data_IF_726484398154
#
_entry.id   IF_726484398154
#
_cell.length_a   1.000
_cell.length_b   1.000
_cell.length_c   1.000
_cell.angle_alpha   90.00
_cell.angle_beta   90.00
_cell.angle_gamma   90.00
#
_symmetry.space_group_name_H-M   'P 1'
#
loop_
_entity.id
_entity.type
_entity.pdbx_description
1 polymer ?
#
# COMPACT_ATOMS: atom_id res chain seq x y z
N UNK A 1 1.11 53.42 1.04
CA UNK A 1 -0.58 54.17 0.94
C UNK A 1 -1.74 53.22 1.38
N UNK A 2 -2.38 53.57 1.97
CA UNK A 2 -4.19 53.43 2.17
C UNK A 2 -4.14 51.91 3.05
N UNK A 3 -3.98 51.95 4.33
CA UNK A 3 -5.28 51.97 5.33
C UNK A 3 -6.96 51.01 5.01
N UNK A 4 -7.29 50.67 5.74
CA UNK A 4 -8.74 50.30 6.46
C UNK A 4 -8.80 49.05 6.29
N UNK A 5 -9.66 48.94 7.60
CA UNK A 5 -10.03 48.93 9.10
C UNK A 5 -10.91 48.24 9.74
N UNK A 6 -10.81 48.50 11.10
CA UNK A 6 -11.78 48.06 12.11
C UNK A 6 -12.39 47.35 11.65
N UNK A 7 -12.93 46.39 12.97
CA UNK A 7 -12.95 46.12 14.58
C UNK A 7 -14.69 45.86 14.56
N UNK A 8 -14.60 44.79 16.08
CA UNK A 8 -15.97 45.19 16.96
C UNK A 8 -15.48 44.57 18.01
N UNK A 9 -15.75 45.66 19.26
CA UNK A 9 -15.60 45.56 20.60
C UNK A 9 -16.88 46.14 21.26
N UNK A 10 -17.32 45.65 22.10
CA UNK A 10 -18.36 44.93 23.75
C UNK A 10 -18.26 44.05 24.28
N UNK A 11 -17.71 44.56 25.36
CA UNK A 11 -18.20 45.44 26.39
C UNK A 11 -19.73 44.63 27.16
N UNK A 12 -19.30 43.91 28.01
CA UNK A 12 -20.02 44.22 29.11
C UNK A 12 -19.55 43.71 30.66
N UNK A 13 -18.70 44.31 31.91
CA UNK A 13 -18.75 45.12 32.98
C UNK A 13 -20.12 44.58 33.78
N UNK A 14 -19.95 43.74 34.49
CA UNK A 14 -20.75 44.57 36.03
C UNK A 14 -19.86 43.76 37.11
N UNK A 15 -19.77 45.11 38.51
CA UNK A 15 -18.78 44.99 39.61
C UNK A 15 -19.90 44.87 40.97
N UNK A 16 -18.99 44.79 41.91
CA UNK A 16 -19.50 44.96 43.06
C UNK A 16 -20.10 44.04 44.05
N UNK A 17 -19.31 43.41 45.10
CA UNK A 17 -19.38 43.41 46.46
C UNK A 17 -21.16 43.48 46.83
N UNK A 18 -21.33 42.50 47.68
CA UNK A 18 -21.90 43.02 49.31
C UNK A 18 -21.24 41.66 50.69
N UNK A 19 -20.87 42.84 51.15
CA UNK A 19 -20.24 42.58 52.61
C UNK A 19 -21.97 42.54 53.47
N UNK A 20 -22.26 41.72 54.44
CA UNK A 20 -22.74 41.90 55.72
C UNK A 20 -22.37 40.25 56.47
N UNK A 21 -21.84 40.26 57.67
CA UNK A 21 -22.05 40.82 58.89
C UNK A 21 -23.35 39.60 59.57
N UNK A 22 -22.94 39.05 60.83
CA UNK A 22 -23.58 38.86 61.72
C UNK A 22 -24.05 37.22 62.15
N UNK A 23 -24.59 36.51 62.50
CA UNK A 23 -23.52 36.38 63.73
C UNK A 23 -24.33 35.02 64.85
N UNK A 24 -24.01 34.31 65.65
CA UNK A 24 -24.52 33.50 66.54
C UNK A 24 -25.18 32.41 66.77
N UNK A 25 -24.56 31.24 67.38
CA UNK A 25 -25.06 29.92 68.37
C UNK A 25 -26.04 29.23 67.62
N UNK A 26 -26.27 28.20 68.06
CA UNK A 26 -25.75 26.90 69.14
C UNK A 26 -26.32 26.19 69.21
N UNK A 27 -26.30 24.84 69.45
CA UNK A 27 -27.11 23.58 70.11
C UNK A 27 -28.30 22.68 68.82
N UNK A 28 -28.54 22.23 68.92
CA UNK A 28 -27.93 20.62 69.25
C UNK A 28 -29.35 19.53 68.92
N UNK A 29 -28.33 18.49 68.19
CA UNK A 29 -29.69 17.07 68.42
C UNK A 29 -30.34 16.69 67.75
N UNK A 30 -31.04 15.57 67.01
CA UNK A 30 -31.56 14.39 66.98
C UNK A 30 -31.67 13.85 65.35
N UNK A 31 -31.19 12.62 65.00
CA UNK A 31 -31.58 12.19 63.31
C UNK A 31 -33.03 11.94 63.10
N UNK A 32 -32.49 11.41 61.48
CA UNK A 32 -33.46 10.89 60.68
C UNK A 32 -32.65 10.73 59.72
N UNK A 33 -32.44 9.01 60.51
CA UNK A 33 -31.85 8.74 58.32
C UNK A 33 -32.54 7.77 58.17
N UNK A 34 -32.67 8.93 57.06
CA UNK A 34 -32.94 8.99 55.80
C UNK A 34 -31.42 8.24 54.86
N UNK A 35 -32.13 7.56 54.62
CA UNK A 35 -31.02 7.03 53.42
C UNK A 35 -30.91 7.68 52.43
N UNK A 36 -30.03 8.06 51.73
CA UNK A 36 -29.40 9.05 51.02
C UNK A 36 -28.98 8.30 50.33
N UNK A 37 -29.73 8.07 48.95
CA UNK A 37 -29.53 7.55 47.78
C UNK A 37 -28.33 8.52 47.01
N UNK A 38 -26.61 7.81 47.81
CA UNK A 38 -25.53 8.50 46.98
C UNK A 38 -25.95 8.92 45.94
N UNK A 39 -25.98 9.99 45.06
CA UNK A 39 -26.15 10.29 44.03
C UNK A 39 -24.76 10.41 43.66
N UNK A 40 -24.43 9.53 43.05
CA UNK A 40 -23.09 9.14 42.16
C UNK A 40 -22.90 10.62 41.36
N UNK A 41 -21.66 10.92 41.52
CA UNK A 41 -21.20 12.56 40.89
C UNK A 41 -21.08 12.25 39.99
N UNK A 42 -21.34 12.76 39.00
CA UNK A 42 -21.62 12.60 37.10
C UNK A 42 -19.86 13.27 36.86
N UNK A 43 -19.08 12.21 37.02
CA UNK A 43 -17.68 12.25 36.52
C UNK A 43 -17.63 12.00 34.69
N UNK A 44 -16.17 12.68 34.11
CA UNK A 44 -15.95 12.13 32.92
C UNK A 44 -15.78 10.71 32.79
N UNK A 45 -15.00 10.20 34.00
CA UNK A 45 -14.80 8.14 34.48
C UNK A 45 -16.51 7.57 34.19
N UNK A 46 -17.21 8.20 35.09
CA UNK A 46 -17.97 7.41 34.88
C UNK A 46 -19.27 7.72 33.93
N UNK A 47 -19.11 8.32 33.33
CA UNK A 47 -19.60 8.74 31.62
C UNK A 47 -19.04 7.57 30.66
N UNK A 48 -17.37 7.36 30.93
CA UNK A 48 -16.57 6.94 30.17
C UNK A 48 -17.39 5.67 30.25
N UNK A 49 -17.56 4.88 31.47
CA UNK A 49 -17.21 3.12 32.04
C UNK A 49 -18.52 2.98 31.43
N UNK A 50 -19.51 3.38 32.12
CA UNK A 50 -20.83 3.17 31.40
C UNK A 50 -20.96 3.32 29.75
N UNK A 51 -20.53 4.31 28.91
CA UNK A 51 -20.34 4.61 27.41
C UNK A 51 -19.43 3.16 26.96
N UNK A 52 -18.29 2.92 27.29
CA UNK A 52 -17.88 1.15 27.04
C UNK A 52 -18.34 0.06 27.02
N UNK A 53 -19.17 0.13 28.11
CA UNK A 53 -20.38 -1.20 28.68
C UNK A 53 -21.20 -1.06 27.35
N UNK A 54 -21.89 0.09 27.56
CA UNK A 54 -22.81 0.34 26.21
C UNK A 54 -22.31 -0.29 24.85
N UNK A 55 -21.19 0.19 24.59
CA UNK A 55 -20.19 -0.19 22.96
C UNK A 55 -20.28 -1.69 23.19
N UNK A 56 -19.68 -2.40 24.34
CA UNK A 56 -19.54 -3.52 24.34
C UNK A 56 -20.61 -4.41 23.86
N UNK A 57 -21.49 -4.08 24.14
CA UNK A 57 -23.81 -4.69 23.69
C UNK A 57 -23.96 -4.50 22.38
N UNK A 58 -22.89 -3.55 21.85
CA UNK A 58 -23.09 -2.74 19.61
C UNK A 58 -23.49 -4.20 19.42
N UNK A 59 -24.03 -4.88 18.58
CA UNK A 59 -24.51 -5.89 17.64
C UNK A 59 -24.51 -5.27 15.91
N UNK A 60 -24.85 -4.01 16.12
CA UNK A 60 -24.57 -2.85 14.61
C UNK A 60 -24.52 -1.42 14.69
N UNK A 61 -23.49 -0.83 13.45
CA UNK A 61 -23.54 0.68 13.57
C UNK A 61 -23.61 0.91 11.96
N UNK A 62 -23.96 2.02 11.78
CA UNK A 62 -23.88 2.69 10.41
C UNK A 62 -22.90 3.94 11.12
N UNK A 63 -21.65 4.31 10.56
CA UNK A 63 -20.55 5.63 10.73
C UNK A 63 -19.95 6.34 9.50
N UNK A 64 -20.97 7.06 9.52
CA UNK A 64 -20.35 8.36 8.53
C UNK A 64 -19.49 8.60 8.86
N UNK A 65 -18.28 8.84 8.01
CA UNK A 65 -16.59 8.64 8.14
C UNK A 65 -16.17 10.46 7.14
N UNK A 66 -15.21 11.15 7.75
CA UNK A 66 -14.88 11.98 7.34
C UNK A 66 -13.26 12.32 7.39
N UNK A 67 -12.21 11.37 6.86
CA UNK A 67 -10.94 11.52 7.78
C UNK A 67 -10.05 12.22 6.05
N UNK A 68 -8.89 12.53 6.54
CA UNK A 68 -7.51 12.70 5.86
C UNK A 68 -6.89 11.71 5.13
N UNK A 69 -6.69 11.08 4.30
CA UNK A 69 -5.86 10.24 3.84
C UNK A 69 -4.49 10.84 4.20
N UNK A 70 -3.12 9.91 3.69
CA UNK A 70 -1.60 9.86 3.65
C UNK A 70 -1.25 11.03 2.99
N UNK A 71 -2.13 11.35 1.79
CA UNK A 71 -1.65 12.33 0.66
C UNK A 71 -2.50 13.84 1.61
N UNK A 72 -2.83 13.94 2.12
CA UNK A 72 -4.17 15.19 2.29
C UNK A 72 -4.98 15.27 2.18
N UNK A 73 -5.65 14.62 1.14
CA UNK A 73 -6.65 14.49 0.51
C UNK A 73 -8.08 13.84 1.43
N UNK A 74 -9.00 15.03 1.92
CA UNK A 74 -10.50 14.19 2.75
C UNK A 74 -10.79 12.87 2.02
N UNK A 75 -11.40 12.02 2.58
CA UNK A 75 -12.23 10.90 2.00
C UNK A 75 -13.16 11.11 3.32
N UNK A 76 -14.55 11.36 2.37
CA UNK A 76 -15.97 11.02 2.67
C UNK A 76 -16.29 9.58 2.44
N UNK A 77 -17.44 8.96 3.51
CA UNK A 77 -17.75 7.96 2.99
C UNK A 77 -18.72 7.19 4.68
N UNK A 78 -19.15 6.14 4.25
CA UNK A 78 -20.05 5.30 4.96
C UNK A 78 -19.46 3.82 5.54
N UNK A 79 -19.24 3.61 6.80
CA UNK A 79 -18.80 2.71 7.24
C UNK A 79 -19.84 1.64 8.18
N UNK A 80 -20.60 0.41 7.65
CA UNK A 80 -21.63 -0.55 7.90
C UNK A 80 -20.92 -1.26 8.50
N UNK A 81 -21.53 -1.61 9.75
CA UNK A 81 -21.02 -3.16 10.77
C UNK A 81 -22.47 -4.55 11.10
N UNK A 82 -22.35 -5.37 11.08
CA UNK A 82 -23.07 -6.44 11.89
C UNK A 82 -21.93 -7.18 12.66
N UNK A 83 -21.69 -6.26 13.76
CA UNK A 83 -20.41 -7.47 14.49
C UNK A 83 -20.63 -8.20 15.33
N UNK A 84 -21.92 -8.70 15.39
CA UNK A 84 -22.41 -10.36 15.77
C UNK A 84 -22.06 -11.07 14.76
N UNK A 85 -22.32 -11.10 13.13
CA UNK A 85 -21.73 -11.70 12.25
C UNK A 85 -20.46 -11.42 11.89
N UNK A 86 -20.18 -10.58 12.16
CA UNK A 86 -17.92 -10.12 12.06
C UNK A 86 -18.25 -9.70 10.27
N UNK A 87 -19.53 -8.87 9.95
CA UNK A 87 -18.98 -8.51 8.70
C UNK A 87 -19.30 -6.73 8.92
N UNK A 88 -18.42 -6.19 7.76
CA UNK A 88 -18.27 -5.02 7.78
C UNK A 88 -18.07 -4.47 6.59
N UNK A 89 -18.43 -3.16 5.91
CA UNK A 89 -19.04 -2.60 4.96
C UNK A 89 -18.21 -1.17 4.58
N UNK A 90 -17.29 -0.93 3.81
CA UNK A 90 -17.10 0.63 3.57
C UNK A 90 -17.37 1.04 2.24
N UNK A 91 -18.21 2.00 2.01
CA UNK A 91 -18.64 2.72 0.89
C UNK A 91 -18.09 4.44 0.60
N UNK A 92 -17.19 4.53 -0.08
CA UNK A 92 -17.20 5.70 -0.65
C UNK A 92 -18.44 7.03 -1.08
N UNK A 93 -18.30 8.30 -0.42
CA UNK A 93 -19.17 8.89 -0.88
C UNK A 93 -19.72 9.00 -2.45
N UNK A 94 -18.43 9.12 -3.04
CA UNK A 94 -19.08 8.93 -4.55
C UNK A 94 -19.17 7.36 -5.32
N UNK A 95 -19.08 6.51 -4.48
CA UNK A 95 -19.34 5.00 -4.61
C UNK A 95 -18.49 4.20 -5.66
N UNK A 96 -17.38 5.26 -5.73
CA UNK A 96 -15.88 4.67 -6.52
C UNK A 96 -15.15 3.72 -5.82
N UNK A 97 -15.30 3.59 -4.74
CA UNK A 97 -14.34 2.52 -3.72
C UNK A 97 -15.78 1.95 -2.52
N UNK A 98 -15.34 0.63 -2.46
CA UNK A 98 -16.20 -0.72 -1.75
C UNK A 98 -15.25 -1.17 -1.55
N UNK A 99 -15.10 -1.31 0.08
CA UNK A 99 -14.58 -2.71 0.82
C UNK A 99 -15.70 -3.68 1.80
N UNK A 100 -15.64 -4.53 1.38
CA UNK A 100 -16.46 -5.76 2.02
C UNK A 100 -15.41 -6.69 3.27
N UNK A 101 -16.05 -7.05 4.00
CA UNK A 101 -15.51 -8.16 5.04
C UNK A 101 -16.25 -8.83 5.55
N UNK A 102 -16.02 -10.18 5.47
CA UNK A 102 -16.68 -10.93 6.28
C UNK A 102 -15.75 -11.84 7.30
N UNK A 103 -16.13 -13.26 7.58
CA UNK A 103 -15.60 -14.18 8.06
C UNK A 103 -14.40 -14.88 7.50
N UNK A 104 -15.51 -15.14 6.21
CA UNK A 104 -14.21 -15.83 5.24
C UNK A 104 -14.03 -15.11 3.89
N UNK A 105 -13.86 -14.21 3.56
CA UNK A 105 -13.23 -13.28 2.53
C UNK A 105 -13.69 -11.61 2.98
N UNK A 106 -12.85 -10.91 1.98
CA UNK A 106 -12.65 -9.57 1.66
C UNK A 106 -12.56 -8.86 0.11
N UNK A 107 -13.64 -8.25 0.07
CA UNK A 107 -13.75 -7.96 -1.63
C UNK A 107 -13.15 -6.38 -1.32
N UNK A 108 -12.15 -6.62 -2.34
CA UNK A 108 -11.47 -4.59 -2.83
C UNK A 108 -12.66 -4.16 -4.06
N UNK A 109 -13.06 -3.67 -4.10
CA UNK A 109 -13.89 -2.91 -5.23
C UNK A 109 -13.48 -1.30 -5.64
N UNK A 110 -12.77 -0.92 -6.71
CA UNK A 110 -12.83 -0.11 -7.23
C UNK A 110 -13.03 0.91 -8.63
N UNK A 111 -13.39 1.68 -9.05
CA UNK A 111 -13.33 2.29 -10.03
C UNK A 111 -12.14 2.66 -11.18
N UNK A 112 -10.73 3.02 -10.23
CA UNK A 112 -10.18 3.73 -10.98
C UNK A 112 -8.64 2.65 -11.13
N UNK A 113 -8.67 1.45 -10.25
CA UNK A 113 -7.49 0.24 -10.73
C UNK A 113 -7.61 -0.68 -10.31
N UNK A 114 -7.17 -1.47 -10.08
CA UNK A 114 -7.05 -2.66 -9.47
C UNK A 114 -5.84 -2.46 -8.02
N UNK A 115 -6.05 -2.65 -7.16
CA UNK A 115 -4.82 -2.72 -5.88
C UNK A 115 -3.99 -3.28 -6.01
N UNK A 116 -2.66 -3.03 -5.89
CA UNK A 116 -1.65 -3.76 -5.34
C UNK A 116 -1.71 -4.46 -4.38
N UNK A 117 -1.24 -5.84 -4.76
CA UNK A 117 -1.31 -6.61 -3.19
C UNK A 117 -1.01 -6.02 -1.79
N UNK A 118 0.05 -5.24 -1.42
CA UNK A 118 -0.24 -4.24 -0.72
C UNK A 118 -0.72 -3.28 -0.47
N UNK A 119 -1.77 -2.33 -0.90
CA UNK A 119 -2.70 -1.94 -1.26
C UNK A 119 -3.74 -2.99 -0.83
N UNK A 120 -3.66 -3.46 -0.95
CA UNK A 120 -4.77 -4.61 -0.64
C UNK A 120 -4.29 -4.85 0.79
N UNK A 121 -3.76 -5.22 1.30
CA UNK A 121 -3.42 -5.63 2.98
C UNK A 121 -3.71 -3.66 3.65
N UNK A 122 -3.39 -3.11 2.92
CA UNK A 122 -3.70 -1.51 4.06
C UNK A 122 -4.99 -1.45 4.02
N UNK A 123 -5.79 -1.69 2.75
CA UNK A 123 -7.48 -1.82 3.05
C UNK A 123 -7.82 -3.04 3.67
N UNK A 124 -7.21 -3.78 4.02
CA UNK A 124 -7.45 -5.00 5.11
C UNK A 124 -7.32 -4.28 6.51
N UNK A 125 -6.03 -3.65 6.50
CA UNK A 125 -5.71 -3.56 7.68
C UNK A 125 -6.55 -2.40 7.93
N UNK A 126 -6.79 -1.34 7.22
CA UNK A 126 -8.10 -0.04 7.64
C UNK A 126 -9.23 -0.49 7.80
N UNK A 127 -9.90 -1.53 7.23
CA UNK A 127 -11.46 -2.45 7.78
C UNK A 127 -11.33 -2.87 8.98
N UNK A 128 -10.56 -3.53 9.15
CA UNK A 128 -10.42 -4.11 10.71
C UNK A 128 -9.74 -3.28 11.63
N UNK A 129 -9.43 -2.18 11.77
CA UNK A 129 -8.84 -1.40 12.47
C UNK A 129 -10.27 -0.39 12.54
N UNK A 130 -10.82 -0.19 11.89
CA UNK A 130 -12.10 0.91 11.73
C UNK A 130 -13.09 -0.32 12.64
N UNK A 131 -13.07 -1.24 12.25
CA UNK A 131 -14.29 -2.31 13.08
C UNK A 131 -13.74 -2.08 14.29
N UNK A 132 -12.98 -2.29 14.91
CA UNK A 132 -12.39 -2.56 16.42
C UNK A 132 -12.30 -1.00 16.59
N UNK A 133 -11.70 -0.08 16.24
CA UNK A 133 -12.41 1.43 16.97
C UNK A 133 -13.73 1.80 16.56
N UNK A 134 -14.63 1.39 16.08
CA UNK A 134 -16.11 1.88 15.57
C UNK A 134 -16.74 1.29 16.61
N UNK A 135 -16.62 -0.23 16.90
CA UNK A 135 -17.19 -0.87 17.93
C UNK A 135 -17.23 -0.84 19.68
N UNK A 136 -15.77 -0.61 20.01
CA UNK A 136 -15.59 0.47 21.01
C UNK A 136 -14.19 1.21 21.32
N UNK A 137 -14.53 2.89 21.00
CA UNK A 137 -13.78 3.68 20.49
C UNK A 137 -12.89 3.98 21.98
N UNK A 138 -13.61 3.44 23.44
CA UNK A 138 -12.74 3.64 24.59
C UNK A 138 -11.92 2.19 24.95
N UNK A 139 -12.75 1.52 24.43
CA UNK A 139 -11.37 0.09 24.60
C UNK A 139 -10.60 0.12 23.75
N UNK A 140 -10.61 0.48 22.95
CA UNK A 140 -9.54 0.44 21.58
C UNK A 140 -8.33 1.78 22.05
N UNK A 141 -8.82 3.12 22.18
CA UNK A 141 -7.90 3.94 22.76
C UNK A 141 -7.15 3.40 24.20
N UNK A 142 -7.66 2.51 25.12
CA UNK A 142 -7.21 2.10 26.22
C UNK A 142 -6.18 0.95 26.01
N UNK A 143 -5.71 0.52 24.78
CA UNK A 143 -4.77 -0.77 24.24
C UNK A 143 -3.79 0.07 24.72
N UNK A 144 -3.23 1.67 24.00
CA UNK A 144 -2.63 2.06 24.10
C UNK A 144 -2.14 3.07 25.39
N UNK A 145 -3.48 3.76 25.64
CA UNK A 145 -3.53 4.70 27.72
C UNK A 145 -4.35 3.64 28.02
N UNK A 146 -3.42 2.90 28.78
CA UNK A 146 -3.98 2.39 30.07
C UNK A 146 -4.84 3.37 31.18
N UNK A 147 -4.44 4.61 31.39
CA UNK A 147 -4.96 6.07 31.95
C UNK A 147 -5.65 6.57 31.34
N UNK A 148 -6.03 6.32 30.34
CA UNK A 148 -6.98 7.21 29.16
C UNK A 148 -8.65 7.87 29.68
N UNK A 149 -9.07 7.29 30.64
CA UNK A 149 -10.09 8.09 31.66
C UNK A 149 -10.34 9.14 32.34
N UNK A 150 -8.71 8.82 32.84
CA UNK A 150 -8.27 10.28 33.78
C UNK A 150 -7.93 11.16 33.12
N UNK A 151 -8.05 11.32 31.57
CA UNK A 151 -7.39 12.23 31.07
C UNK A 151 -8.54 12.98 29.98
N UNK A 152 -9.94 12.78 30.79
CA UNK A 152 -11.11 13.62 30.04
C UNK A 152 -11.47 14.81 30.71
N UNK A 153 -11.93 15.85 30.41
CA UNK A 153 -13.05 17.12 30.69
C UNK A 153 -14.47 16.50 30.15
N UNK A 154 -15.53 16.22 31.58
CA UNK A 154 -16.91 16.25 31.06
C UNK A 154 -17.49 18.04 31.01
N UNK A 155 -18.32 18.43 29.86
CA UNK A 155 -19.06 19.02 29.39
C UNK A 155 -20.72 18.33 29.06
N UNK A 156 -21.64 19.37 29.79
CA UNK A 156 -22.86 18.83 29.40
C UNK A 156 -23.83 19.79 28.56
N UNK A 157 -24.53 19.17 27.66
CA UNK A 157 -25.23 20.09 26.18
C UNK A 157 -26.61 18.91 26.65
N UNK A 158 -27.44 20.04 25.59
CA UNK A 158 -29.35 19.24 25.94
C UNK A 158 -29.19 17.62 26.08
N UNK A 159 -28.77 16.66 24.79
CA UNK A 159 -29.02 15.39 24.94
C UNK A 159 -28.15 14.63 24.73
N UNK A 160 -26.77 15.44 24.86
CA UNK A 160 -25.30 14.69 24.99
C UNK A 160 -24.34 15.44 26.61
N UNK A 161 -23.29 13.96 26.64
CA UNK A 161 -22.37 14.37 27.22
C UNK A 161 -21.33 14.52 26.62
N UNK A 162 -20.34 15.70 26.10
CA UNK A 162 -19.25 16.02 25.78
C UNK A 162 -18.02 15.73 26.30
N UNK A 163 -16.93 15.01 25.83
CA UNK A 163 -16.41 14.51 26.48
C UNK A 163 -14.74 15.16 25.69
N UNK A 164 -13.54 15.62 26.39
CA UNK A 164 -12.80 16.19 25.77
C UNK A 164 -11.30 15.65 26.28
N UNK A 165 -10.25 15.48 25.53
CA UNK A 165 -9.31 14.58 26.01
C UNK A 165 -8.19 15.68 26.38
N UNK A 166 -8.05 15.67 27.75
CA UNK A 166 -6.72 16.84 28.27
C UNK A 166 -5.55 16.13 28.72
N UNK A 167 -5.20 15.02 28.21
CA UNK A 167 -3.40 14.69 28.41
C UNK A 167 -2.71 15.78 28.40
N UNK A 168 -1.25 15.10 28.33
CA UNK A 168 -0.09 15.90 28.10
C UNK A 168 0.43 15.40 26.87
N UNK A 169 1.92 15.94 27.05
CA UNK A 169 2.48 15.45 25.41
C UNK A 169 2.63 13.96 25.03
N UNK A 170 3.64 13.66 25.85
CA UNK A 170 3.57 11.95 26.36
C UNK A 170 2.54 11.00 25.99
N UNK A 171 1.10 11.40 26.89
CA UNK A 171 0.24 11.14 26.77
C UNK A 171 -0.65 11.01 24.92
N UNK A 172 -0.23 12.00 24.61
CA UNK A 172 -0.79 11.99 22.92
C UNK A 172 -0.06 11.34 22.20
N UNK A 173 1.34 11.23 22.31
CA UNK A 173 2.43 10.34 22.03
C UNK A 173 2.17 8.66 21.73
N UNK A 174 1.50 8.67 22.98
CA UNK A 174 0.83 6.73 22.68
C UNK A 174 -0.55 6.67 21.97
N UNK A 175 -1.06 8.01 21.97
CA UNK A 175 -2.38 7.46 21.22
C UNK A 175 -2.04 7.71 19.80
N UNK A 176 -0.96 8.14 19.41
CA UNK A 176 -0.46 8.00 17.84
C UNK A 176 -0.34 6.26 16.76
N UNK A 177 -0.02 5.53 17.85
CA UNK A 177 0.23 4.18 17.73
C UNK A 177 -1.26 3.27 17.41
N UNK A 178 -2.40 4.22 17.49
CA UNK A 178 -3.59 3.27 17.49
C UNK A 178 -3.78 4.12 15.80
N UNK A 179 -4.16 5.49 15.73
CA UNK A 179 -4.33 6.29 14.25
C UNK A 179 -2.70 6.52 13.59
N UNK A 180 -2.04 6.23 14.00
CA UNK A 180 -0.62 6.84 12.96
C UNK A 180 -0.09 5.97 11.50
N UNK A 181 0.08 4.30 12.16
CA UNK A 181 -0.26 3.65 11.76
C UNK A 181 -0.18 3.17 10.33
N UNK A 182 -1.33 3.26 10.20
CA UNK A 182 -2.32 3.29 8.77
C UNK A 182 -0.98 4.32 7.84
N UNK A 183 -1.34 5.70 8.36
CA UNK A 183 -0.91 6.79 7.83
C UNK A 183 0.26 6.70 7.13
N UNK A 184 1.29 6.25 8.31
CA UNK A 184 3.04 6.03 7.98
C UNK A 184 3.33 4.72 7.19
N UNK A 185 2.90 3.40 7.63
CA UNK A 185 2.90 2.68 6.62
C UNK A 185 2.82 2.56 4.72
N UNK A 186 1.30 3.67 4.95
CA UNK A 186 1.42 3.41 3.30
C UNK A 186 2.48 4.89 2.66
N UNK A 187 3.43 5.97 3.54
CA UNK A 187 4.02 6.38 3.45
C UNK A 187 5.42 5.95 3.48
N UNK A 188 5.99 4.84 4.27
CA UNK A 188 7.09 4.05 3.80
C UNK A 188 7.22 3.06 3.01
N UNK A 189 5.77 2.15 2.51
CA UNK A 189 5.65 1.34 1.28
C UNK A 189 6.20 2.65 0.34
N UNK A 190 5.45 3.68 -0.14
CA UNK A 190 6.13 5.09 -1.13
C UNK A 190 7.17 5.02 -1.20
N UNK A 191 8.49 4.65 0.07
CA UNK A 191 9.35 4.52 -0.09
C UNK A 191 10.83 3.59 -0.39
N UNK A 192 9.58 2.19 0.44
CA UNK A 192 10.88 1.04 -0.29
C UNK A 192 11.24 0.41 1.48
N UNK A 193 10.30 0.94 2.29
CA UNK A 193 10.83 0.64 4.10
C UNK A 193 9.46 -0.43 4.60
N UNK A 194 10.30 -1.67 4.99
CA UNK A 194 9.62 -2.42 5.32
C UNK A 194 8.80 -1.57 6.93
N UNK A 195 7.70 -1.70 7.59
CA UNK A 195 7.13 -1.09 8.27
C UNK A 195 7.26 -2.03 9.75
N UNK A 196 8.24 -1.84 10.76
CA UNK A 196 8.32 -1.95 12.00
C UNK A 196 7.42 -1.35 12.62
N UNK A 197 6.40 -1.26 13.61
CA UNK A 197 5.31 -1.58 14.81
C UNK A 197 6.29 0.06 15.32
N UNK A 198 5.26 1.01 15.14
CA UNK A 198 6.00 2.84 15.34
C UNK A 198 5.42 2.97 16.93
N UNK A 199 6.67 3.19 17.94
CA UNK A 199 6.58 3.06 19.07
C UNK A 199 6.51 4.45 19.20
N UNK A 200 5.22 5.14 20.60
CA UNK A 200 5.74 6.22 20.62
C UNK A 200 7.27 7.14 21.23
N UNK A 201 8.23 6.58 21.18
CA UNK A 201 9.18 6.75 21.29
C UNK A 201 9.93 7.19 19.60
N UNK A 202 9.11 6.79 18.96
CA UNK A 202 9.83 7.60 17.11
C UNK A 202 9.05 8.37 17.36
N UNK A 203 7.80 9.38 17.94
CA UNK A 203 6.82 9.75 17.77
C UNK A 203 7.04 11.17 18.48
N UNK A 204 7.18 13.00 17.57
CA UNK A 204 6.53 13.91 18.18
C UNK A 204 5.29 14.47 18.26
N UNK A 205 4.17 14.91 18.60
CA UNK A 205 3.09 15.64 18.25
C UNK A 205 3.02 16.94 18.54
N UNK A 206 2.49 17.73 17.47
CA UNK A 206 2.30 19.16 17.67
C UNK A 206 1.08 19.65 18.56
N UNK A 207 0.18 19.10 17.73
CA UNK A 207 -1.20 19.21 18.34
C UNK A 207 -2.33 18.20 18.29
N UNK A 208 -2.68 18.21 19.37
CA UNK A 208 -3.51 16.78 19.25
C UNK A 208 -5.02 17.12 20.18
N UNK A 209 -6.18 16.56 19.28
CA UNK A 209 -7.18 16.95 19.85
C UNK A 209 -8.17 15.55 19.87
N UNK A 210 -8.76 15.29 20.59
CA UNK A 210 -9.97 14.27 20.55
C UNK A 210 -11.03 14.61 21.52
N UNK A 211 -11.99 14.39 20.91
CA UNK A 211 -13.75 14.84 21.88
C UNK A 211 -15.03 13.88 20.92
N UNK A 212 -15.38 13.11 22.07
CA UNK A 212 -16.86 12.16 21.99
C UNK A 212 -18.24 12.96 22.72
N UNK A 213 -18.82 13.02 21.73
CA UNK A 213 -20.30 13.10 21.71
C UNK A 213 -21.04 11.72 22.33
N UNK A 214 -21.82 12.18 23.15
CA UNK A 214 -22.12 10.61 23.65
C UNK A 214 -23.67 11.14 24.38
N UNK A 215 -24.85 10.36 24.05
CA UNK A 215 -25.68 10.41 24.15
C UNK A 215 -26.46 9.94 25.58
N UNK A 216 -27.07 10.69 26.41
CA UNK A 216 -26.82 10.59 27.62
C UNK A 216 -28.23 9.52 28.13
N UNK A 217 -28.90 9.18 27.31
CA UNK A 217 -29.77 8.14 27.62
C UNK A 217 -29.26 6.59 27.48
N UNK A 218 -28.91 6.71 26.14
CA UNK A 218 -27.96 5.53 25.55
C UNK A 218 -26.76 4.81 26.03
N UNK A 219 -26.11 6.45 26.30
CA UNK A 219 -24.46 5.84 26.57
C UNK A 219 -24.20 5.57 25.54
N UNK A 220 -24.47 5.58 24.01
CA UNK A 220 -23.75 5.44 22.91
C UNK A 220 -23.46 6.48 22.42
N UNK A 221 -22.17 6.58 21.77
CA UNK A 221 -21.41 7.76 21.15
C UNK A 221 -22.28 7.92 19.58
N UNK A 222 -22.52 9.30 19.83
CA UNK A 222 -22.91 9.85 18.56
C UNK A 222 -22.46 10.61 17.15
N UNK A 223 -21.52 10.74 17.83
CA UNK A 223 -19.78 10.94 16.86
C UNK A 223 -18.65 11.28 17.85
N UNK A 224 -17.27 11.43 17.00
CA UNK A 224 -16.36 11.78 17.50
C UNK A 224 -15.38 12.53 16.27
N UNK A 225 -14.53 13.75 17.27
CA UNK A 225 -13.58 14.26 16.23
C UNK A 225 -11.99 13.88 16.96
N UNK A 226 -11.07 13.60 15.89
CA UNK A 226 -9.99 13.29 16.17
C UNK A 226 -9.00 14.77 15.19
N UNK A 227 -8.02 15.29 15.54
CA UNK A 227 -6.87 16.37 14.99
C UNK A 227 -5.96 16.18 15.88
N UNK A 228 -4.62 15.79 14.70
CA UNK A 228 -3.54 15.35 15.19
C UNK A 228 -2.60 16.25 13.70
N UNK A 229 -1.15 17.04 14.88
CA UNK A 229 -0.07 16.82 13.88
C UNK A 229 0.84 16.31 14.40
N UNK A 230 2.04 15.52 13.89
CA UNK A 230 2.82 14.68 14.32
C UNK A 230 3.84 14.38 13.79
N UNK A 231 5.09 14.08 14.00
CA UNK A 231 6.41 13.67 13.50
C UNK A 231 6.86 12.18 13.71
N UNK A 232 7.48 12.01 12.85
CA UNK A 232 7.78 10.07 12.80
C UNK A 232 9.34 10.35 12.70
N UNK A 233 10.42 10.15 13.40
CA UNK A 233 11.89 9.54 13.05
C UNK A 233 12.04 8.21 13.39
N UNK A 234 12.43 7.11 12.00
CA UNK A 234 12.32 5.60 12.48
C UNK A 234 13.22 5.52 11.55
N UNK A 235 14.18 4.85 11.43
CA UNK A 235 15.27 4.61 11.01
C UNK A 235 16.15 5.23 9.58
N UNK A 236 15.95 7.08 10.50
CA UNK A 236 15.83 7.77 9.08
C UNK A 236 15.13 8.25 8.51
N UNK A 237 14.31 8.06 8.26
CA UNK A 237 13.03 8.52 7.73
C UNK A 237 12.55 9.36 8.96
N UNK A 238 12.62 10.52 7.91
CA UNK A 238 11.58 12.03 9.13
C UNK A 238 10.86 12.49 8.58
N UNK A 239 9.27 12.34 8.57
CA UNK A 239 8.50 12.79 8.33
C UNK A 239 6.89 13.23 9.15
N UNK A 240 6.64 14.77 8.77
CA UNK A 240 5.05 14.98 9.14
C UNK A 240 4.07 14.75 8.80
N UNK A 241 2.73 14.41 9.74
CA UNK A 241 1.55 13.77 9.65
C UNK A 241 0.53 14.70 10.17
N UNK A 242 -0.72 14.51 9.31
CA UNK A 242 -1.82 15.58 9.76
C UNK A 242 -2.90 14.34 9.67
N UNK A 243 -3.47 14.54 10.95
CA UNK A 243 -4.92 13.50 10.74
C UNK A 243 -5.79 14.88 11.49
N UNK A 244 -6.83 14.13 10.22
CA UNK A 244 -8.24 15.39 10.47
C UNK A 244 -9.31 14.24 10.40
N UNK A 245 -10.11 13.69 11.78
CA UNK A 245 -10.86 12.17 11.42
C UNK A 245 -12.01 13.05 12.30
N UNK A 246 -13.41 13.05 11.56
CA UNK A 246 -14.71 13.08 12.34
C UNK A 246 -15.26 11.45 11.71
N UNK A 247 -16.43 11.08 12.91
CA UNK A 247 -16.75 10.35 12.70
C UNK A 247 -18.35 9.83 13.43
N UNK A 248 -19.33 10.21 12.37
CA UNK A 248 -20.77 10.17 12.98
C UNK A 248 -21.63 8.64 13.03
N UNK A 249 -22.19 8.52 14.12
CA UNK A 249 -23.22 7.28 14.30
C UNK A 249 -24.29 7.36 13.63
N UNK A 250 -24.63 7.48 12.73
CA UNK A 250 -26.09 7.68 11.87
C UNK A 250 -26.99 6.48 12.85
N UNK A 251 -26.75 4.85 12.61
CA UNK A 251 -27.62 3.92 13.44
C UNK A 251 -27.06 3.34 14.31
N UNK A 252 -27.37 2.81 15.19
CA UNK A 252 -26.51 1.64 16.44
C UNK A 252 -27.88 0.66 17.06
N UNK A 253 -27.55 -0.61 17.18
CA UNK A 253 -28.16 -1.26 17.15
C UNK A 253 -30.02 -1.66 16.50
N UNK A 254 -29.62 -1.01 15.17
CA UNK A 254 -30.73 -1.56 14.56
C UNK A 254 -30.10 -1.99 12.96
N UNK A 255 -31.50 -2.88 12.71
CA UNK A 255 -31.69 -3.70 11.63
C UNK A 255 -30.56 -3.46 10.55
N UNK A 256 -29.42 -3.04 10.57
CA UNK A 256 -28.68 -2.62 9.06
C UNK A 256 -28.77 -4.26 8.23
N UNK A 257 -28.55 -3.97 6.35
CA UNK A 257 -28.76 -5.10 5.41
C UNK A 257 -27.16 -4.39 4.70
N UNK A 258 -26.26 -5.46 5.29
CA UNK A 258 -25.29 -5.36 4.50
C UNK A 258 -25.29 -6.75 3.10
N UNK A 259 -25.23 -6.34 2.24
CA UNK A 259 -25.38 -7.22 0.66
C UNK A 259 -24.36 -7.75 0.57
N UNK A 260 -23.69 -8.58 0.49
CA UNK A 260 -22.28 -9.31 -0.08
C UNK A 260 -22.06 -8.95 -1.66
N UNK A 261 -21.11 -8.15 -1.97
CA UNK A 261 -21.00 -7.75 -3.25
C UNK A 261 -20.81 -8.78 -4.26
N UNK A 262 -21.23 -8.55 -5.47
CA UNK A 262 -20.91 -9.94 -6.64
C UNK A 262 -19.65 -9.77 -6.70
N UNK A 263 -19.18 -10.70 -7.11
CA UNK A 263 -17.64 -11.12 -7.24
C UNK A 263 -17.45 -10.66 -8.55
N UNK A 264 -18.11 -10.22 -9.44
CA UNK A 264 -17.97 -9.85 -10.67
C UNK A 264 -17.94 -8.33 -10.78
N UNK A 265 -18.33 -7.96 -9.59
CA UNK A 265 -17.98 -6.21 -9.23
C UNK A 265 -16.29 -5.63 -9.13
N UNK A 266 -15.41 -7.20 -8.72
CA UNK A 266 -13.82 -7.03 -8.99
C UNK A 266 -13.51 -7.01 -10.05
N UNK A 267 -14.36 -7.26 -11.17
CA UNK A 267 -13.92 -7.71 -12.13
C UNK A 267 -13.05 -6.50 -13.68
N UNK A 268 -12.23 -6.67 -13.86
CA UNK A 268 -12.17 -4.83 -14.99
C UNK A 268 -13.55 -4.94 -16.00
N UNK A 269 -13.81 -3.79 -16.00
CA UNK A 269 -15.14 -3.43 -17.28
C UNK A 269 -14.93 -4.60 -18.29
N UNK A 270 -15.92 -5.16 -18.61
CA UNK A 270 -15.83 -6.13 -19.67
C UNK A 270 -15.79 -7.53 -19.61
N UNK A 271 -15.18 -8.10 -18.43
CA UNK A 271 -14.75 -9.51 -17.93
C UNK A 271 -15.58 -9.89 -16.72
N UNK A 272 -16.18 -11.33 -16.69
CA UNK A 272 -16.84 -11.36 -15.44
C UNK A 272 -15.37 -11.91 -14.47
N UNK A 273 -15.36 -11.89 -13.15
CA UNK A 273 -14.31 -12.26 -12.27
C UNK A 273 -13.48 -13.71 -13.05
N UNK A 274 -14.51 -14.87 -13.12
CA UNK A 274 -13.66 -16.35 -13.74
C UNK A 274 -13.11 -16.07 -14.98
N UNK A 275 -13.34 -14.96 -15.62
CA UNK A 275 -12.95 -14.75 -17.35
C UNK A 275 -11.44 -14.08 -16.93
N UNK A 276 -11.42 -13.02 -16.09
CA UNK A 276 -10.06 -12.22 -15.45
C UNK A 276 -9.09 -12.54 -14.78
N UNK A 277 -9.89 -13.76 -14.19
CA UNK A 277 -8.66 -14.54 -13.34
C UNK A 277 -7.77 -15.72 -14.45
N UNK A 278 -8.97 -16.13 -15.70
CA UNK A 278 -8.16 -17.03 -15.91
C UNK A 278 -7.00 -16.52 -17.26
N UNK A 279 -7.55 -15.23 -17.91
CA UNK A 279 -6.92 -14.11 -18.88
C UNK A 279 -5.52 -14.07 -18.19
N UNK A 280 -5.27 -14.18 -17.00
CA UNK A 280 -4.48 -13.21 -16.16
C UNK A 280 -3.36 -14.78 -15.67
N UNK A 281 -3.80 -15.72 -15.65
CA UNK A 281 -2.74 -17.20 -15.39
C UNK A 281 -2.82 -17.44 -17.11
N UNK A 282 -3.66 -17.43 -18.04
CA UNK A 282 -2.94 -16.99 -19.23
C UNK A 282 -1.88 -16.12 -19.53
N UNK A 283 -1.67 -15.34 -19.32
CA UNK A 283 -1.17 -14.03 -19.45
C UNK A 283 0.12 -14.06 -18.74
N UNK A 284 -0.13 -14.56 -17.31
CA UNK A 284 1.22 -15.01 -16.56
C UNK A 284 2.42 -16.15 -17.37
N UNK A 285 1.87 -17.21 -17.92
CA UNK A 285 1.97 -18.38 -18.53
C UNK A 285 3.00 -17.83 -20.46
N UNK A 286 2.01 -16.83 -20.62
CA UNK A 286 2.47 -16.64 -21.37
C UNK A 286 3.90 -15.71 -21.83
N UNK A 287 3.84 -15.07 -20.89
CA UNK A 287 5.41 -14.09 -20.70
C UNK A 287 6.99 -15.07 -20.31
N UNK A 288 6.23 -16.08 -19.26
CA UNK A 288 7.00 -16.92 -18.81
C UNK A 288 7.47 -17.65 -20.50
N UNK A 289 6.90 -18.42 -21.03
CA UNK A 289 7.30 -19.14 -21.69
C UNK A 289 7.81 -18.03 -22.90
N UNK A 290 7.31 -16.88 -23.00
CA UNK A 290 8.36 -15.89 -24.27
C UNK A 290 9.97 -15.11 -23.39
N UNK A 291 10.10 -15.29 -22.38
CA UNK A 291 11.25 -15.61 -21.40
C UNK A 291 12.40 -16.83 -21.84
N UNK A 292 11.33 -17.86 -21.37
CA UNK A 292 12.12 -19.35 -22.53
C UNK A 292 12.17 -19.13 -23.60
N UNK A 293 11.69 -18.49 -24.70
CA UNK A 293 12.27 -18.34 -25.76
C UNK A 293 13.24 -17.56 -26.51
N UNK A 294 13.19 -16.29 -25.49
CA UNK A 294 14.17 -15.37 -25.67
C UNK A 294 15.13 -15.13 -24.72
N UNK A 295 15.37 -15.45 -24.00
CA UNK A 295 16.48 -15.09 -23.06
C UNK A 295 17.30 -16.75 -22.79
N UNK A 296 16.28 -17.71 -22.56
CA UNK A 296 16.87 -19.01 -22.27
C UNK A 296 17.11 -19.72 -23.35
N UNK A 297 16.71 -19.11 -24.58
CA UNK A 297 16.48 -20.05 -25.82
C UNK A 297 16.08 -21.30 -26.14
N UNK A 298 14.67 -21.64 -25.40
CA UNK A 298 14.32 -22.86 -25.10
C UNK A 298 13.01 -23.00 -25.60
N UNK A 299 12.53 -23.75 -26.64
CA UNK A 299 11.69 -23.75 -27.17
C UNK A 299 11.23 -25.12 -26.85
N UNK A 300 11.46 -25.98 -26.21
CA UNK A 300 11.11 -27.30 -25.54
C UNK A 300 10.38 -26.32 -24.33
N UNK A 301 10.83 -25.76 -23.54
CA UNK A 301 9.99 -24.98 -21.97
C UNK A 301 8.74 -23.74 -22.71
N UNK A 302 8.72 -23.47 -23.69
CA UNK A 302 8.31 -22.60 -23.93
C UNK A 302 6.75 -23.37 -25.44
N UNK A 303 7.22 -24.17 -25.49
CA UNK A 303 5.75 -25.57 -25.67
C UNK A 303 4.84 -26.01 -24.46
N UNK A 304 5.88 -26.34 -23.23
CA UNK A 304 5.02 -26.73 -21.70
C UNK A 304 4.39 -25.54 -21.22
N UNK A 305 4.84 -24.33 -21.30
CA UNK A 305 4.08 -22.94 -20.70
C UNK A 305 3.52 -22.08 -21.25
N UNK A 306 3.46 -22.09 -22.79
CA UNK A 306 2.65 -21.42 -23.49
C UNK A 306 0.82 -21.78 -23.26
N UNK A 307 -0.18 -21.12 -22.99
CA UNK A 307 -1.40 -20.86 -22.63
C UNK A 307 -2.46 -21.48 -23.12
N UNK A 308 -2.29 -21.45 -24.70
CA UNK A 308 -3.25 -21.58 -25.97
C UNK A 308 -2.26 -22.19 -27.38
N UNK A 309 -2.73 -23.04 -27.58
CA UNK A 309 -2.46 -23.83 -29.15
C UNK A 309 -2.13 -25.10 -28.38
N UNK A 310 -1.77 -25.98 -29.84
CA UNK A 310 -1.81 -27.41 -29.73
C UNK A 310 -0.24 -27.45 -30.03
N UNK A 311 0.18 -28.43 -29.24
CA UNK A 311 1.62 -28.31 -28.66
C UNK A 311 2.67 -28.07 -30.56
N UNK A 312 2.07 -28.15 -31.45
CA UNK A 312 2.65 -27.71 -32.90
C UNK A 312 2.70 -26.53 -33.24
N UNK A 313 1.30 -25.93 -32.89
CA UNK A 313 0.98 -24.76 -32.81
C UNK A 313 2.74 -23.69 -32.21
N UNK A 314 2.36 -23.69 -30.89
CA UNK A 314 3.40 -23.30 -29.28
C UNK A 314 4.58 -23.81 -29.98
N UNK A 315 5.23 -24.82 -30.86
CA UNK A 315 6.20 -25.39 -31.44
C UNK A 315 6.85 -23.93 -32.70
N UNK A 316 5.58 -24.11 -33.25
CA UNK A 316 6.22 -22.86 -34.33
C UNK A 316 6.23 -21.48 -34.04
N UNK A 317 5.40 -21.32 -32.76
CA UNK A 317 6.01 -19.74 -32.06
C UNK A 317 6.59 -18.80 -31.62
N UNK A 318 6.99 -20.53 -30.74
CA UNK A 318 8.47 -20.86 -29.58
C UNK A 318 9.53 -20.20 -31.29
N UNK A 319 9.75 -21.29 -31.85
CA UNK A 319 10.46 -20.99 -32.74
C UNK A 319 10.72 -19.52 -33.22
N UNK A 320 9.84 -19.22 -33.55
CA UNK A 320 9.42 -17.86 -34.01
C UNK A 320 9.82 -16.58 -33.35
N UNK A 321 9.70 -16.60 -31.71
CA UNK A 321 10.15 -15.87 -30.70
C UNK A 321 11.43 -15.97 -31.32
N UNK A 322 11.88 -17.10 -30.51
CA UNK A 322 13.55 -17.23 -30.40
C UNK A 322 14.30 -16.74 -31.41
N UNK A 323 13.53 -16.75 -32.27
CA UNK A 323 14.45 -16.39 -34.04
C UNK A 323 14.38 -14.87 -34.08
N UNK A 324 12.77 -14.62 -34.06
CA UNK A 324 12.49 -12.90 -34.20
C UNK A 324 14.06 -12.03 -33.00
N UNK A 325 13.72 -13.04 -31.69
CA UNK A 325 14.56 -12.27 -31.00
C UNK A 325 16.24 -12.17 -30.96
N UNK A 326 17.03 -12.95 -31.68
CA UNK A 326 18.41 -13.25 -32.03
C UNK A 326 18.41 -12.09 -33.11
N UNK A 327 17.61 -12.01 -34.46
CA UNK A 327 17.70 -11.52 -35.03
C UNK A 327 17.64 -9.85 -35.08
N UNK A 328 16.51 -9.51 -33.93
CA UNK A 328 16.63 -7.61 -33.56
C UNK A 328 17.60 -7.01 -32.56
N UNK A 329 17.85 -8.43 -31.81
CA UNK A 329 19.27 -8.45 -30.82
C UNK A 329 20.85 -8.44 -31.72
N UNK A 330 20.76 -9.01 -32.87
CA UNK A 330 22.04 -9.18 -33.89
C UNK A 330 21.52 -7.84 -34.83
N UNK A 331 20.54 -6.95 -35.25
CA UNK A 331 20.28 -6.05 -35.80
C UNK A 331 20.55 -4.88 -34.84
N UNK A 332 20.51 -4.94 -33.58
CA UNK A 332 20.57 -3.80 -32.79
C UNK A 332 22.50 -3.44 -32.46
N UNK A 333 22.56 -4.52 -32.24
CA UNK A 333 24.28 -5.17 -32.18
C UNK A 333 25.31 -4.41 -33.04
N UNK A 334 24.76 -5.42 -34.26
CA UNK A 334 25.70 -4.94 -35.50
C UNK A 334 25.13 -3.14 -36.06
N UNK A 335 24.26 -2.60 -35.65
CA UNK A 335 24.89 -1.27 -36.12
C UNK A 335 25.76 -0.64 -35.08
N UNK A 336 25.95 -0.77 -33.83
CA UNK A 336 26.83 -0.26 -33.05
C UNK A 336 28.19 -0.88 -33.10
N UNK A 337 28.00 -1.79 -33.73
CA UNK A 337 29.78 -2.90 -34.56
C UNK A 337 29.90 -2.46 -35.94
N UNK A 338 29.54 -1.91 -36.74
CA UNK A 338 29.27 -1.83 -38.14
C UNK A 338 30.54 -0.91 -38.45
N UNK A 339 31.29 -0.22 -37.70
CA UNK A 339 32.77 0.17 -37.99
C UNK A 339 33.93 -1.13 -37.78
N UNK A 340 33.45 -1.66 -37.37
CA UNK A 340 34.61 -3.11 -37.01
C UNK A 340 34.63 -4.10 -38.25
N UNK A 341 33.72 -4.20 -38.82
CA UNK A 341 33.64 -4.97 -40.61
C UNK A 341 33.76 -6.32 -40.24
N UNK A 342 32.63 -6.58 -39.27
CA UNK A 342 32.35 -7.86 -39.16
C UNK A 342 31.69 -8.20 -40.02
N UNK A 343 31.57 -9.58 -40.62
CA UNK A 343 30.45 -10.40 -41.23
C UNK A 343 29.10 -10.29 -40.87
N UNK A 344 27.91 -10.68 -41.55
CA UNK A 344 26.43 -10.83 -40.45
C UNK A 344 26.49 -12.44 -40.11
N UNK A 345 27.45 -13.10 -40.35
CA UNK A 345 27.28 -14.41 -39.40
C UNK A 345 28.25 -14.45 -38.41
N UNK A 346 29.29 -13.26 -38.35
CA UNK A 346 29.76 -13.29 -37.08
C UNK A 346 29.42 -12.00 -36.03
N UNK A 347 28.26 -11.38 -36.37
CA UNK A 347 27.57 -10.29 -36.08
C UNK A 347 26.23 -11.67 -35.23
N UNK A 348 25.78 -12.61 -35.73
CA UNK A 348 24.72 -13.23 -35.62
C UNK A 348 25.88 -14.62 -34.01
N UNK A 349 27.02 -14.93 -34.65
CA UNK A 349 27.25 -15.74 -33.45
C UNK A 349 27.92 -14.96 -32.20
N UNK A 350 28.29 -13.71 -32.27
CA UNK A 350 28.43 -12.53 -31.05
C UNK A 350 27.28 -12.20 -30.51
N UNK A 351 26.25 -12.28 -31.19
CA UNK A 351 24.78 -11.90 -30.19
C UNK A 351 24.37 -13.51 -29.92
N UNK A 352 24.03 -14.75 -30.26
CA UNK A 352 24.00 -15.74 -29.30
C UNK A 352 25.20 -16.29 -28.23
N UNK A 353 26.38 -15.86 -28.07
CA UNK A 353 27.30 -15.16 -27.40
C UNK A 353 26.89 -15.06 -25.87
N UNK A 354 26.59 -13.11 -26.38
CA UNK A 354 25.81 -12.43 -25.42
C UNK A 354 24.53 -13.45 -24.56
N UNK A 355 23.48 -13.51 -25.41
CA UNK A 355 21.97 -14.09 -25.01
C UNK A 355 22.36 -15.44 -24.27
N UNK A 356 23.62 -16.10 -24.83
CA UNK A 356 23.53 -17.07 -24.07
C UNK A 356 23.59 -16.90 -22.77
N UNK A 357 24.79 -15.47 -22.55
CA UNK A 357 25.24 -15.04 -21.55
C UNK A 357 24.32 -14.66 -20.57
N UNK A 358 22.54 -13.78 -21.00
CA UNK A 358 21.71 -14.10 -20.79
C UNK A 358 21.04 -15.09 -20.02
N UNK A 359 21.19 -16.02 -20.38
CA UNK A 359 20.44 -17.21 -20.13
C UNK A 359 21.19 -17.82 -18.75
N UNK A 360 21.88 -16.87 -18.16
CA UNK A 360 22.50 -17.02 -16.66
C UNK A 360 21.86 -16.38 -15.33
N UNK A 361 21.23 -15.36 -15.67
CA UNK A 361 19.67 -14.64 -14.80
C UNK A 361 18.59 -15.70 -13.92
N UNK A 362 18.21 -15.10 -13.17
CA UNK A 362 17.51 -15.57 -12.14
C UNK A 362 16.16 -15.11 -13.01
N UNK A 363 14.79 -15.73 -12.67
CA UNK A 363 13.75 -15.00 -12.44
C UNK A 363 12.36 -15.71 -12.43
N UNK A 364 11.60 -14.49 -11.22
CA UNK A 364 10.33 -15.29 -11.03
C UNK A 364 9.14 -14.71 -11.54
N UNK A 365 8.30 -14.89 -12.36
CA UNK A 365 6.44 -14.51 -12.79
C UNK A 365 6.13 -14.17 -11.09
N UNK A 366 6.19 -12.42 -10.44
CA UNK A 366 5.30 -12.18 -9.80
C UNK A 366 3.92 -12.45 -9.47
N UNK A 367 3.51 -11.74 -10.26
CA UNK A 367 1.90 -11.32 -10.11
C UNK A 367 1.46 -11.11 -11.92
N UNK A 368 -0.26 -11.03 -12.12
CA UNK A 368 -0.41 -10.61 -13.25
C UNK A 368 -1.94 -10.31 -12.79
N UNK A 369 -2.12 -9.02 -13.16
CA UNK A 369 -3.35 -8.26 -13.19
C UNK A 369 -3.77 -8.04 -14.57
N UNK A 370 -5.54 -7.49 -14.70
CA UNK A 370 -5.95 -7.05 -16.12
C UNK A 370 -6.48 -5.57 -15.85
N UNK A 371 -5.66 -5.01 -16.40
CA UNK A 371 -5.85 -3.55 -16.44
C UNK A 371 -7.23 -2.97 -17.61
N UNK A 372 -7.66 -4.03 -18.39
CA UNK A 372 -8.64 -3.76 -19.38
C UNK A 372 -8.85 -5.20 -19.89
N UNK A 373 -10.29 -5.40 -20.72
CA UNK A 373 -10.62 -6.26 -21.00
C UNK A 373 -9.46 -7.79 -21.79
N UNK A 374 -8.62 -6.56 -22.54
CA UNK A 374 -7.71 -7.49 -23.38
C UNK A 374 -6.56 -6.92 -22.73
N UNK A 375 -6.18 -6.15 -21.93
CA UNK A 375 -4.87 -5.67 -21.40
C UNK A 375 -4.85 -6.03 -20.31
N UNK A 376 -3.33 -6.49 -20.15
CA UNK A 376 -2.60 -7.37 -18.64
C UNK A 376 -1.17 -6.83 -18.28
N UNK A 377 -1.26 -6.84 -16.98
CA UNK A 377 0.43 -6.02 -16.43
C UNK A 377 0.58 -6.95 -16.02
N UNK A 378 1.78 -7.81 -16.46
CA UNK A 378 2.83 -9.27 -15.73
C UNK A 378 4.20 -8.23 -15.07
N UNK A 379 4.45 -8.58 -13.93
CA UNK A 379 5.60 -8.36 -13.04
C UNK A 379 6.30 -9.56 -12.91
N UNK A 380 7.85 -9.23 -13.30
CA UNK A 380 8.54 -10.01 -13.22
C UNK A 380 9.62 -9.45 -12.35
N UNK A 381 9.97 -10.47 -11.61
CA UNK A 381 11.72 -10.24 -10.41
C UNK A 381 12.24 -11.23 -11.16
N UNK A 382 13.37 -10.19 -11.58
CA UNK A 382 14.17 -10.48 -12.21
C UNK A 382 15.91 -9.98 -11.40
N UNK A 383 17.32 -10.96 -11.45
CA UNK A 383 18.15 -11.37 -11.02
C UNK A 383 18.93 -10.81 -12.43
N UNK A 384 19.17 -9.90 -13.30
CA UNK A 384 19.74 -9.69 -14.14
C UNK A 384 21.13 -10.00 -14.11
N UNK A 385 22.15 -9.93 -15.29
CA UNK A 385 23.64 -9.79 -14.90
C UNK A 385 23.98 -8.62 -15.05
N UNK A 386 25.20 -8.64 -14.21
CA UNK A 386 26.04 -7.39 -13.92
C UNK A 386 27.06 -7.11 -15.06
N UNK A 387 26.18 -6.33 -15.97
CA UNK A 387 26.73 -5.81 -17.75
C UNK A 387 27.91 -5.12 -16.89
N UNK A 388 28.43 -4.20 -16.32
CA UNK A 388 29.26 -3.42 -16.49
C UNK A 388 30.80 -3.97 -15.64
N UNK A 389 29.90 -5.46 -14.91
CA UNK A 389 31.33 -6.57 -14.33
C UNK A 389 31.80 -6.88 -15.34
N UNK A 390 30.85 -7.81 -16.79
CA UNK A 390 31.25 -8.51 -17.82
C UNK A 390 31.99 -7.78 -18.85
N UNK A 391 31.29 -6.18 -19.08
CA UNK A 391 32.18 -5.34 -19.91
C UNK A 391 33.64 -4.99 -19.04
N UNK A 392 33.61 -4.87 -17.93
CA UNK A 392 35.24 -4.37 -17.20
C UNK A 392 36.24 -5.43 -17.47
N UNK A 393 35.48 -7.24 -16.91
CA UNK A 393 36.22 -8.13 -17.20
C UNK A 393 36.94 -8.66 -18.86
N UNK A 394 35.89 -8.14 -19.47
CA UNK A 394 35.65 -8.51 -21.20
C UNK A 394 36.81 -7.86 -21.59
N UNK A 395 37.00 -6.19 -21.24
CA UNK A 395 37.69 -5.26 -21.51
C UNK A 395 39.54 -5.89 -21.16
N UNK A 396 39.54 -5.93 -19.73
CA UNK A 396 40.92 -6.60 -19.75
C UNK A 396 41.37 -7.88 -20.29
N UNK A 397 40.75 -8.95 -20.41
CA UNK A 397 40.75 -9.93 -21.65
C UNK A 397 41.40 -9.40 -23.17
N UNK A 398 40.19 -8.82 -23.52
CA UNK A 398 40.91 -8.30 -24.38
C UNK A 398 42.28 -7.25 -24.55
N UNK A 399 42.53 -6.75 -24.11
CA UNK A 399 43.78 -5.83 -23.43
C UNK A 399 45.12 -6.81 -23.05
N UNK A 400 44.38 -7.92 -22.32
CA UNK A 400 45.36 -9.09 -22.32
C UNK A 400 46.33 -9.84 -24.01
N UNK A 401 45.21 -9.77 -24.35
CA UNK A 401 45.44 -10.51 -26.17
C UNK A 401 46.26 -9.46 -26.83
N UNK A 402 46.34 -8.48 -26.68
CA UNK A 402 46.86 -7.12 -27.16
C UNK A 402 47.99 -6.78 -26.88
N UNK A 403 47.80 -6.95 -25.29
CA UNK A 403 49.64 -6.92 -24.87
C UNK A 403 50.62 -8.62 -25.61
N UNK A 404 50.07 -9.12 -25.37
CA UNK A 404 50.63 -11.10 -26.22
C UNK A 404 50.58 -10.67 -27.49
N UNK A 405 50.16 -9.59 -28.31
CA UNK A 405 50.20 -9.69 -29.55
C UNK A 405 49.16 -10.40 -30.34
N UNK A 406 48.14 -10.89 -29.78
CA UNK A 406 47.22 -11.49 -30.90
C UNK A 406 46.25 -10.59 -30.96
N UNK A 407 46.39 -9.37 -30.74
CA UNK A 407 45.65 -8.70 -30.99
C UNK A 407 45.82 -7.10 -31.78
N UNK A 408 45.89 -6.71 -32.67
CA UNK A 408 46.66 -5.43 -33.31
C UNK A 408 45.75 -4.31 -33.85
N UNK A 409 45.71 -3.25 -34.15
CA UNK A 409 45.06 -2.01 -35.15
C UNK A 409 44.89 -2.61 -36.31
N UNK A 410 45.64 -3.39 -36.73
CA UNK A 410 45.47 -4.30 -38.25
C UNK A 410 44.24 -5.45 -38.06
N UNK A 411 44.06 -5.98 -36.70
CA UNK A 411 42.95 -7.22 -36.51
C UNK A 411 42.09 -6.85 -37.68
N UNK A 412 41.47 -8.21 -37.96
CA UNK A 412 40.45 -7.93 -39.39
C UNK A 412 38.64 -8.08 -38.80
N UNK A 413 37.76 -7.77 -38.38
CA UNK A 413 36.93 -7.76 -37.58
C UNK A 413 36.55 -8.94 -37.27
N UNK A 414 35.83 -10.00 -38.47
CA UNK A 414 35.78 -11.30 -38.14
C UNK A 414 36.99 -12.23 -36.52
N UNK A 415 38.01 -11.74 -36.74
CA UNK A 415 39.51 -12.17 -35.94
C UNK A 415 38.88 -11.43 -34.72
N UNK A 416 38.69 -9.61 -34.73
CA UNK A 416 38.23 -9.43 -33.30
C UNK A 416 36.58 -10.21 -32.17
N UNK A 417 35.97 -10.45 -33.83
CA UNK A 417 34.56 -11.27 -32.56
C UNK A 417 34.73 -12.52 -32.53
N UNK A 418 35.48 -13.11 -32.68
CA UNK A 418 36.33 -14.21 -32.10
C UNK A 418 36.75 -15.03 -31.16
N UNK A 419 37.52 -13.73 -31.20
CA UNK A 419 38.53 -13.37 -29.50
C UNK A 419 37.19 -12.36 -28.33
N UNK A 420 36.66 -11.56 -28.87
CA UNK A 420 35.83 -11.26 -28.44
C UNK A 420 34.64 -12.68 -27.49
N UNK A 421 34.67 -13.41 -28.56
CA UNK A 421 33.45 -14.78 -28.20
C UNK A 421 34.26 -15.78 -27.36
N UNK A 422 35.42 -16.05 -27.52
CA UNK A 422 36.47 -16.67 -26.62
C UNK A 422 36.54 -16.17 -25.17
N UNK A 423 36.61 -14.68 -24.92
CA UNK A 423 36.22 -13.91 -23.72
C UNK A 423 34.97 -13.88 -23.28
N UNK A 424 33.66 -13.97 -24.04
CA UNK A 424 32.65 -14.66 -22.85
C UNK A 424 32.72 -15.19 -22.48
N UNK A 425 32.68 -16.51 -23.52
CA UNK A 425 32.57 -17.94 -22.54
C UNK A 425 33.23 -18.03 -21.78
N UNK A 426 34.58 -17.30 -21.63
CA UNK A 426 35.04 -17.70 -20.38
C UNK A 426 34.77 -17.04 -19.49
N UNK A 427 34.31 -15.55 -19.41
CA UNK A 427 33.85 -15.23 -18.46
C UNK A 427 32.19 -15.47 -17.67
N UNK A 428 31.52 -16.31 -18.90
CA UNK A 428 30.10 -16.56 -18.40
C UNK A 428 30.36 -18.15 -18.12
N UNK A 429 31.38 -19.28 -18.36
CA UNK A 429 31.61 -20.37 -17.58
C UNK A 429 31.78 -20.33 -16.55
N UNK A 430 32.63 -19.06 -15.69
CA UNK A 430 32.98 -18.76 -14.44
C UNK A 430 31.72 -18.50 -13.56
N UNK A 431 30.40 -18.59 -14.50
CA UNK A 431 29.23 -17.93 -13.26
C UNK A 431 29.23 -16.39 -13.40
N UNK A 432 28.33 -15.83 -13.88
CA UNK A 432 28.54 -13.99 -13.76
C UNK A 432 28.16 -13.97 -12.44
N UNK A 433 28.56 -12.87 -11.98
CA UNK A 433 27.36 -11.92 -10.86
C UNK A 433 26.05 -11.59 -11.23
N UNK A 434 25.31 -11.64 -10.74
CA UNK A 434 23.91 -10.74 -10.57
C UNK A 434 23.78 -10.20 -10.01
N UNK A 435 22.89 -8.81 -10.61
CA UNK A 435 22.39 -8.03 -9.96
C UNK A 435 21.54 -7.88 -8.44
N UNK A 436 21.09 -7.14 -8.02
CA UNK A 436 20.25 -7.22 -6.79
C UNK A 436 18.93 -7.13 -8.17
N UNK A 437 17.83 -8.50 -7.02
CA UNK A 437 16.43 -8.66 -7.60
C UNK A 437 16.03 -7.39 -8.08
N UNK A 438 15.06 -7.25 -9.10
CA UNK A 438 14.18 -5.80 -8.53
C UNK A 438 12.67 -6.55 -9.84
N UNK A 439 11.83 -5.75 -9.68
CA UNK A 439 10.39 -6.05 -10.65
C UNK A 439 10.53 -5.35 -11.35
N UNK A 440 10.15 -5.99 -12.65
CA UNK A 440 9.78 -5.24 -13.77
C UNK A 440 8.36 -5.26 -14.19
N UNK A 441 7.78 -4.69 -14.77
CA UNK A 441 6.39 -4.65 -15.06
C UNK A 441 6.26 -4.79 -16.89
N UNK A 442 5.26 -6.03 -17.66
CA UNK A 442 5.29 -5.44 -18.62
C UNK A 442 4.02 -5.87 -19.22
N UNK A 443 3.85 -5.25 -20.13
CA UNK A 443 2.35 -4.63 -20.65
C UNK A 443 2.14 -6.36 -22.02
N UNK A 444 1.26 -7.07 -21.28
CA UNK A 444 0.71 -8.01 -22.80
C UNK A 444 -0.71 -7.77 -23.30
N UNK A 445 -0.90 -8.53 -24.61
CA UNK A 445 -2.49 -8.09 -25.29
C UNK A 445 -2.82 -9.06 -25.89
N UNK A 446 -3.79 -9.20 -25.09
CA UNK A 446 -4.69 -10.44 -25.44
C UNK A 446 -5.40 -10.38 -26.87
N UNK A 447 -4.88 -10.86 -28.55
CA UNK A 447 -6.02 -10.53 -29.35
C UNK A 447 -6.26 -11.27 -30.31
N UNK A 448 -7.29 -12.12 -30.90
CA UNK A 448 -7.85 -12.57 -31.27
C UNK A 448 -7.94 -14.45 -30.39
N UNK A 449 -7.80 -14.62 -29.00
CA UNK A 449 -7.05 -15.59 -28.67
C UNK A 449 -5.90 -15.80 -28.98
N UNK A 450 -5.30 -15.08 -28.68
CA UNK A 450 -3.90 -15.18 -28.26
C UNK A 450 -3.34 -13.71 -27.42
N UNK A 451 -1.33 -13.72 -27.17
CA UNK A 451 -1.02 -13.13 -26.03
C UNK A 451 -0.05 -12.83 -27.11
N UNK A 452 0.41 -10.72 -26.93
CA UNK A 452 1.32 -10.28 -27.41
C UNK A 452 1.41 -9.68 -26.33
N UNK A 453 3.23 -9.63 -26.84
CA UNK A 453 4.03 -8.44 -25.93
C UNK A 453 4.43 -7.49 -26.95
N UNK A 454 3.98 -5.99 -26.58
CA UNK A 454 4.74 -5.17 -27.99
C UNK A 454 5.55 -4.49 -27.62
N UNK A 455 6.38 -4.20 -26.36
CA UNK A 455 7.41 -3.61 -25.79
C UNK A 455 8.56 -4.62 -25.64
N UNK A 456 9.36 -5.24 -25.87
CA UNK A 456 10.75 -6.30 -25.26
C UNK A 456 11.73 -5.21 -24.83
N UNK A 457 11.20 -3.92 -25.08
CA UNK A 457 13.05 -3.25 -24.64
C UNK A 457 12.89 -3.07 -23.00
N UNK A 458 11.79 -3.06 -21.97
CA UNK A 458 11.26 -2.84 -21.04
C UNK A 458 11.92 -4.01 -20.33
N UNK A 459 11.36 -5.63 -20.81
CA UNK A 459 11.34 -6.63 -20.45
C UNK A 459 12.88 -7.05 -20.51
N UNK A 460 13.72 -6.41 -21.66
CA UNK A 460 15.08 -6.99 -21.91
C UNK A 460 15.96 -6.47 -20.93
N UNK A 461 15.79 -5.29 -20.63
CA UNK A 461 16.81 -4.29 -19.48
C UNK A 461 16.12 -4.66 -18.33
N UNK A 462 15.73 -5.69 -18.10
CA UNK A 462 15.03 -5.89 -16.61
C UNK A 462 16.60 -7.44 -16.31
N UNK A 463 16.95 -8.08 -18.03
CA UNK A 463 17.91 -9.32 -18.12
C UNK A 463 19.16 -8.58 -17.65
N UNK A 464 19.25 -7.21 -18.25
CA UNK A 464 20.77 -6.77 -19.19
C UNK A 464 21.30 -5.49 -18.61
N UNK A 465 20.64 -4.97 -17.73
CA UNK A 465 20.72 -3.07 -17.01
C UNK A 465 22.87 -2.86 -16.69
N UNK A 466 23.10 -1.73 -16.87
CA UNK A 466 24.14 -1.28 -16.60
C UNK A 466 24.24 -0.60 -15.05
N UNK A 467 22.94 -0.81 -14.33
CA UNK A 467 23.36 -0.05 -13.27
C UNK A 467 22.91 -0.87 -11.92
#
# INVERSE_FOLDING_TARGET
>A
MKKFLIGMLSVSLLAACSQGTGGNEAEAEEGDSGEQEEQEELTAVSVLERAEEAHNNLSSAEVSVKEMDHFGINIEGVLSYQFDEGIAYYESERGDEKIYNDTEDIMLISDYAQFTPNEEALKERYIETKTNEHQNPFSYYKEFDPDFYDKFELSERDAIYVLTYIGEEEDYELLVEGFGVLPIASSLQLGGYEVDDISSADTSVDTFRLSFDIDKESFLVKGYELRSSFEVDVDGFDRGFDADATYLYASTNEEIAIEKPDVDEMAVDGLTYDEQTRYEDEAFQYVDAVIQANIYQNVDEYVERAPIGSEEEKRESGEAEQQSFLEEFAMAFGFGTGELGMSDEKVLELTEAYVQGYSQSEYMIVDSKAVAEDTFQVTVNVQGINQAEIERELDLLLTEQVMNGNLNEETEGDEMADAIIDALDRLYGEGPSLNEARDITVEVVRAGGSYILFDHSEYINGFISPY
#
